data_IF_502256814705
#
_entry.id   IF_502256814705
#
_cell.length_a   1.000
_cell.length_b   1.000
_cell.length_c   1.000
_cell.angle_alpha   90.00
_cell.angle_beta   90.00
_cell.angle_gamma   90.00
#
_symmetry.space_group_name_H-M   'P 1'
#
loop_
_entity.id
_entity.type
_entity.pdbx_description
1 polymer ?
#
# COMPACT_ATOMS: atom_id res chain seq x y z
N UNK A 1 -5.27 3.54 0.12
CA UNK A 1 -5.21 3.21 1.34
C UNK A 1 -4.32 2.32 2.67
N UNK A 2 -4.05 2.74 3.25
CA UNK A 2 -3.11 1.88 3.80
C UNK A 2 -3.10 0.91 4.36
N UNK A 3 -1.89 -0.62 4.48
CA UNK A 3 -2.37 -1.90 4.57
C UNK A 3 -1.32 -2.17 6.13
N UNK A 4 -2.18 -2.69 7.07
CA UNK A 4 -1.26 -3.22 8.16
C UNK A 4 -0.74 -4.33 8.59
N UNK A 5 -1.09 -5.05 6.97
CA UNK A 5 -0.20 -6.42 7.42
C UNK A 5 1.15 -6.02 6.79
N UNK A 6 1.43 -4.53 6.48
CA UNK A 6 2.73 -4.60 5.71
C UNK A 6 3.36 -3.57 6.55
N UNK A 7 3.17 -3.13 7.71
CA UNK A 7 3.88 -2.28 8.76
C UNK A 7 5.03 -3.38 9.12
N UNK A 8 6.50 -2.53 8.95
CA UNK A 8 7.48 -2.50 9.30
C UNK A 8 7.89 -1.70 10.18
N UNK A 9 9.01 -1.98 11.19
CA UNK A 9 9.76 -0.42 12.19
C UNK A 9 10.77 -0.38 11.27
N UNK A 10 11.48 0.64 10.50
CA UNK A 10 12.95 0.87 9.97
C UNK A 10 13.54 0.96 10.62
N UNK A 11 14.37 0.36 10.48
CA UNK A 11 15.82 0.19 11.37
C UNK A 11 16.53 0.76 10.97
N UNK A 12 16.48 2.21 10.20
CA UNK A 12 17.80 3.00 9.71
C UNK A 12 17.43 4.80 10.27
N UNK A 13 15.96 4.61 10.34
CA UNK A 13 15.59 6.29 10.65
C UNK A 13 16.29 6.19 12.41
N UNK A 14 16.54 7.63 12.95
CA UNK A 14 17.20 7.71 14.12
C UNK A 14 16.04 7.71 15.38
N UNK A 15 14.90 8.27 14.87
CA UNK A 15 13.84 8.45 15.48
C UNK A 15 12.59 7.19 15.23
N UNK A 16 11.93 6.52 15.84
CA UNK A 16 10.97 5.61 15.82
C UNK A 16 10.17 5.36 14.81
N UNK A 17 10.89 4.55 13.38
CA UNK A 17 9.67 5.09 12.11
C UNK A 17 8.75 3.93 12.00
N UNK A 18 7.52 3.88 11.39
CA UNK A 18 7.00 2.34 10.95
C UNK A 18 6.89 3.01 9.51
N UNK A 19 7.00 2.37 8.85
CA UNK A 19 7.08 1.74 7.45
C UNK A 19 5.59 1.39 6.93
N UNK A 20 4.80 1.59 5.88
CA UNK A 20 3.23 1.22 6.00
C UNK A 20 3.10 1.40 4.64
N UNK A 21 2.99 0.01 3.75
CA UNK A 21 2.58 0.17 2.12
C UNK A 21 1.15 0.67 2.13
N UNK A 22 0.96 1.36 1.59
CA UNK A 22 -0.43 1.82 0.73
C UNK A 22 -0.70 1.86 -0.44
N UNK A 23 -1.95 1.44 -1.00
CA UNK A 23 -2.33 1.34 -2.37
C UNK A 23 -2.97 2.43 -3.02
N UNK A 24 -3.14 2.98 -4.29
CA UNK A 24 -3.83 4.11 -4.36
C UNK A 24 -5.12 4.16 -5.35
N UNK A 25 -6.22 5.23 -4.57
CA UNK A 25 -7.51 5.07 -4.92
C UNK A 25 -7.76 6.34 -5.38
N UNK A 26 -8.86 6.31 -6.41
CA UNK A 26 -9.57 7.09 -7.37
C UNK A 26 -10.35 7.76 -6.72
N UNK A 27 -10.11 9.38 -5.93
CA UNK A 27 -11.13 9.92 -4.95
C UNK A 27 -12.51 10.08 -5.30
N UNK A 28 -12.76 10.62 -6.86
CA UNK A 28 -14.16 10.32 -7.12
C UNK A 28 -15.19 9.12 -6.91
N UNK A 29 -14.74 7.76 -6.94
CA UNK A 29 -15.49 7.01 -7.29
C UNK A 29 -15.08 6.19 -5.93
N UNK A 30 -13.90 6.20 -5.36
CA UNK A 30 -13.27 5.27 -4.31
C UNK A 30 -12.93 3.73 -4.63
N UNK A 31 -12.53 3.61 -6.10
CA UNK A 31 -12.15 2.33 -6.28
C UNK A 31 -10.53 2.37 -6.60
N UNK A 32 -9.75 1.24 -6.76
CA UNK A 32 -8.47 1.24 -6.90
C UNK A 32 -8.00 1.41 -8.05
N UNK A 33 -6.85 1.99 -8.36
CA UNK A 33 -6.30 3.05 -8.84
C UNK A 33 -5.84 2.00 -10.05
N UNK A 34 -6.52 2.19 -11.56
CA UNK A 34 -6.07 0.91 -12.31
C UNK A 34 -4.07 0.79 -12.79
N UNK A 35 -3.61 1.90 -12.56
CA UNK A 35 -2.04 1.94 -12.60
C UNK A 35 -1.23 2.03 -11.66
N UNK A 36 -1.49 1.18 -10.38
CA UNK A 36 -1.52 1.16 -8.98
C UNK A 36 -0.56 -0.24 -9.15
N UNK A 37 0.61 -0.49 -9.25
CA UNK A 37 1.47 -1.74 -9.28
C UNK A 37 1.23 -2.45 -8.39
N UNK A 38 0.74 -2.05 -6.83
CA UNK A 38 0.04 -3.14 -5.67
C UNK A 38 -1.00 -3.71 -6.33
N UNK A 39 -2.05 -2.67 -6.63
CA UNK A 39 -3.72 -3.01 -7.03
C UNK A 39 -3.35 -3.80 -8.30
N UNK A 40 -2.50 -3.93 -9.04
CA UNK A 40 -2.83 -4.45 -10.34
C UNK A 40 -1.60 -6.32 -9.39
N UNK A 41 -1.07 -5.85 -8.94
CA UNK A 41 -0.26 -7.44 -8.30
C UNK A 41 -1.40 -7.94 -7.62
N UNK A 42 -1.92 -7.37 -6.66
CA UNK A 42 -3.06 -7.75 -5.91
C UNK A 42 -4.39 -8.99 -6.77
N UNK A 43 -4.59 -7.94 -7.90
CA UNK A 43 -5.41 -8.70 -8.62
C UNK A 43 -4.98 -9.91 -9.14
N UNK A 44 -3.62 -9.97 -9.94
CA UNK A 44 -2.92 -11.06 -10.50
C UNK A 44 -2.63 -12.08 -9.47
N UNK A 45 -2.39 -12.10 -8.16
CA UNK A 45 -2.59 -13.11 -7.07
C UNK A 45 -3.60 -13.71 -6.82
N UNK A 46 -5.21 -13.42 -6.89
CA UNK A 46 -6.15 -13.76 -7.06
C UNK A 46 -6.63 -14.77 -8.10
N UNK A 47 -5.84 -15.07 -8.82
CA UNK A 47 -6.16 -16.17 -10.30
C UNK A 47 -5.65 -17.66 -9.38
#
# INVERSE_FOLDING_TARGET
MPDASTAVMDPFYDEPTLVISCDVIEPSDGKPYEKDPRSIGKKASNI
#
